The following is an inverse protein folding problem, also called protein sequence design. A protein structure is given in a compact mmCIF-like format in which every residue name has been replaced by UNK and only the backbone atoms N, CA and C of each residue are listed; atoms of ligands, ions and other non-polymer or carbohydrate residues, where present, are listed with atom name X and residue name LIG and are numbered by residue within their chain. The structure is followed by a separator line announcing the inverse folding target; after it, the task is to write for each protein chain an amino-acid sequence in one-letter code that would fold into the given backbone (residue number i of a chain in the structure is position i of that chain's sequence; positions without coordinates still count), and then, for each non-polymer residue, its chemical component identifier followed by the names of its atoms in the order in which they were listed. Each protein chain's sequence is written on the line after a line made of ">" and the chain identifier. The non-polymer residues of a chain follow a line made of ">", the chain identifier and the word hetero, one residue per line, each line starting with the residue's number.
data_IF_103099477303
#
_entry.id   IF_103099477303
#
_cell.length_a   1.000
_cell.length_b   1.000
_cell.length_c   1.000
_cell.angle_alpha   90.00
_cell.angle_beta   90.00
_cell.angle_gamma   90.00
#
_symmetry.space_group_name_H-M   'P 1'
#
loop_
_entity.id
_entity.type
_entity.pdbx_description
1 polymer ?
#
# COMPACT_ATOMS: atom_id res chain seq x y z
N UNK A 1 20.65 -50.17 25.02
CA UNK A 1 20.91 -50.30 23.55
C UNK A 1 20.15 -49.59 22.84
N UNK A 2 20.25 -48.45 22.77
CA UNK A 2 20.97 -47.83 21.30
C UNK A 2 20.60 -48.23 20.11
N UNK A 3 19.89 -47.29 19.31
CA UNK A 3 20.60 -45.73 18.79
C UNK A 3 19.42 -45.64 17.49
N UNK A 4 19.67 -44.00 17.14
CA UNK A 4 19.15 -43.64 16.23
C UNK A 4 18.60 -44.10 14.69
N UNK A 5 17.81 -42.98 13.89
CA UNK A 5 18.00 -41.91 13.28
C UNK A 5 17.08 -42.17 11.84
N UNK A 6 16.41 -40.60 11.53
CA UNK A 6 15.90 -40.62 10.21
C UNK A 6 15.09 -41.24 9.51
N UNK A 7 14.39 -40.54 8.56
CA UNK A 7 13.90 -39.31 8.07
C UNK A 7 12.80 -39.51 7.40
N UNK A 8 12.34 -38.16 7.10
CA UNK A 8 11.40 -37.46 6.27
C UNK A 8 11.86 -37.40 4.80
N UNK A 9 11.12 -37.55 3.81
CA UNK A 9 11.03 -36.75 3.20
C UNK A 9 9.62 -36.27 2.29
N UNK A 10 8.83 -34.96 1.88
CA UNK A 10 8.13 -35.06 0.43
C UNK A 10 6.97 -34.15 1.07
N UNK A 11 6.55 -32.97 1.53
CA UNK A 11 5.61 -32.15 0.71
C UNK A 11 5.37 -31.84 -0.83
N UNK A 12 4.26 -31.18 -1.28
CA UNK A 12 3.79 -29.51 -0.98
C UNK A 12 2.46 -29.27 -0.89
N UNK A 13 2.47 -28.60 0.34
CA UNK A 13 1.18 -27.54 0.42
C UNK A 13 1.24 -26.45 -0.42
N UNK A 14 0.96 -25.82 -1.24
CA UNK A 14 0.51 -25.01 -2.27
C UNK A 14 -1.16 -24.00 -2.33
N UNK A 15 -0.89 -23.28 -1.97
CA UNK A 15 -1.71 -21.85 -1.33
C UNK A 15 -2.11 -20.95 -0.53
N UNK A 16 -0.26 -19.90 -1.06
CA UNK A 16 -0.67 -18.60 -0.22
C UNK A 16 0.43 -17.63 -1.50
N UNK A 17 0.00 -16.66 -1.39
CA UNK A 17 0.86 -15.89 -2.62
C UNK A 17 2.26 -16.12 -3.23
N UNK A 18 1.97 -16.96 -4.34
CA UNK A 18 3.04 -16.96 -5.45
C UNK A 18 2.80 -15.57 -6.22
N UNK A 19 3.71 -14.65 -6.31
CA UNK A 19 4.11 -13.62 -7.40
C UNK A 19 3.60 -14.50 -8.50
N UNK A 20 2.75 -14.82 -9.30
CA UNK A 20 2.94 -15.01 -10.87
C UNK A 20 3.51 -14.42 -11.60
N UNK A 21 5.19 -14.74 -11.66
CA UNK A 21 5.84 -14.90 -12.57
C UNK A 21 5.25 -14.60 -14.35
N UNK A 22 4.94 -13.47 -15.05
CA UNK A 22 4.21 -13.73 -16.14
C UNK A 22 4.35 -14.56 -17.44
N UNK A 23 3.84 -15.31 -17.84
CA UNK A 23 4.94 -15.94 -18.87
C UNK A 23 5.55 -15.07 -19.61
N UNK A 24 6.60 -15.34 -19.47
CA UNK A 24 7.72 -14.80 -20.37
C UNK A 24 7.49 -15.17 -21.64
N UNK A 25 7.78 -14.44 -22.53
CA UNK A 25 7.79 -14.46 -23.95
C UNK A 25 9.35 -14.92 -23.91
N UNK A 26 9.66 -15.39 -25.33
CA UNK A 26 10.90 -16.41 -25.53
C UNK A 26 12.47 -16.17 -25.23
N UNK A 27 12.23 -14.79 -24.41
CA UNK A 27 13.92 -14.19 -24.63
C UNK A 27 13.78 -13.63 -23.41
N UNK A 28 13.26 -13.35 -22.24
CA UNK A 28 13.65 -13.12 -21.36
C UNK A 28 14.65 -13.88 -19.47
N UNK A 29 15.70 -13.58 -18.86
CA UNK A 29 15.54 -14.55 -18.18
C UNK A 29 15.05 -14.47 -16.77
N UNK A 30 14.86 -15.71 -16.68
CA UNK A 30 14.44 -15.84 -15.60
C UNK A 30 15.22 -15.91 -13.94
N UNK A 31 14.26 -15.17 -13.12
CA UNK A 31 15.07 -14.96 -11.64
C UNK A 31 14.08 -15.75 -10.82
N UNK A 32 15.33 -16.61 -10.16
CA UNK A 32 14.63 -17.02 -8.85
C UNK A 32 15.21 -17.03 -7.32
N UNK A 33 14.87 -16.80 -6.77
CA UNK A 33 15.09 -16.28 -5.19
C UNK A 33 15.01 -17.50 -3.95
N UNK A 34 16.43 -17.15 -3.38
CA UNK A 34 16.84 -18.62 -2.71
C UNK A 34 16.89 -17.35 -1.02
N UNK A 35 16.69 -17.97 -0.40
CA UNK A 35 16.82 -17.90 1.09
C UNK A 35 18.28 -18.28 2.14
N UNK A 36 19.25 -17.02 2.18
CA UNK A 36 20.81 -17.53 2.33
C UNK A 36 20.80 -18.52 3.98
N UNK A 37 21.30 -19.15 4.19
CA UNK A 37 21.92 -19.76 5.76
C UNK A 37 21.92 -18.51 7.02
N UNK A 38 21.29 -17.18 6.70
CA UNK A 38 21.49 -16.41 7.95
C UNK A 38 20.35 -15.26 7.59
N UNK A 39 19.36 -16.02 6.92
CA UNK A 39 17.95 -15.54 6.32
C UNK A 39 17.62 -14.30 5.22
N UNK A 40 18.75 -14.12 4.66
CA UNK A 40 19.04 -12.76 3.59
C UNK A 40 18.29 -13.74 2.21
N UNK A 41 17.31 -13.21 1.31
CA UNK A 41 16.96 -13.34 0.12
C UNK A 41 18.26 -12.98 -0.66
N UNK A 42 18.66 -13.58 -1.95
CA UNK A 42 19.52 -13.82 -2.56
C UNK A 42 19.19 -14.43 -4.18
N UNK A 43 18.85 -13.34 -5.03
CA UNK A 43 18.98 -13.32 -6.22
C UNK A 43 20.02 -14.48 -7.13
N UNK A 44 19.49 -15.57 -7.28
CA UNK A 44 20.49 -16.18 -8.66
C UNK A 44 20.20 -16.38 -9.76
N UNK A 45 21.31 -15.64 -11.08
CA UNK A 45 20.86 -15.53 -12.40
C UNK A 45 21.55 -17.03 -13.10
N UNK A 46 20.77 -18.12 -13.56
CA UNK A 46 21.69 -18.74 -14.20
C UNK A 46 21.55 -18.15 -15.85
N UNK A 47 22.94 -18.17 -16.10
CA UNK A 47 23.30 -17.81 -17.56
C UNK A 47 23.57 -18.92 -17.90
N UNK A 48 22.70 -18.90 -19.53
CA UNK A 48 22.82 -19.94 -20.49
C UNK A 48 24.11 -19.25 -21.25
N UNK A 49 24.81 -20.39 -21.65
CA UNK A 49 25.88 -19.61 -22.27
C UNK A 49 25.85 -19.40 -23.52
N UNK A 50 26.85 -18.24 -23.96
CA UNK A 50 27.86 -18.43 -24.91
C UNK A 50 27.51 -17.64 -26.21
N UNK A 51 27.74 -16.32 -26.47
CA UNK A 51 27.75 -15.73 -27.64
C UNK A 51 28.06 -14.22 -27.47
N UNK A 52 29.47 -13.50 -27.76
CA UNK A 52 29.71 -12.51 -28.29
C UNK A 52 29.37 -11.63 -29.40
N UNK A 53 28.85 -10.67 -29.22
CA UNK A 53 28.77 -9.47 -30.26
C UNK A 53 28.56 -8.12 -29.31
N UNK A 54 30.00 -7.23 -30.47
CA UNK A 54 30.66 -6.24 -30.40
C UNK A 54 29.64 -4.98 -30.04
N UNK A 55 30.25 -3.72 -29.50
CA UNK A 55 29.97 -2.49 -29.00
C UNK A 55 29.48 -1.72 -30.73
N UNK A 56 28.57 -0.81 -30.50
CA UNK A 56 28.80 0.62 -30.90
C UNK A 56 27.31 1.44 -30.40
N UNK A 57 27.30 2.13 -29.64
CA UNK A 57 27.24 3.66 -29.65
C UNK A 57 26.43 4.44 -28.84
N UNK A 58 28.10 4.97 -28.40
CA UNK A 58 28.50 5.90 -26.73
C UNK A 58 27.62 7.03 -26.88
N UNK A 59 25.81 6.90 -26.36
CA UNK A 59 25.70 8.31 -25.32
C UNK A 59 25.45 7.35 -23.75
N UNK A 60 26.16 7.98 -22.88
CA UNK A 60 25.95 7.64 -21.62
C UNK A 60 25.51 8.45 -20.92
N UNK A 61 24.30 7.82 -20.82
CA UNK A 61 23.00 8.50 -20.20
C UNK A 61 23.59 7.93 -18.45
N UNK A 62 23.67 9.33 -17.80
CA UNK A 62 24.31 9.06 -16.34
C UNK A 62 23.41 8.54 -15.69
N UNK A 63 24.09 7.54 -14.57
CA UNK A 63 23.12 6.50 -14.07
C UNK A 63 22.02 7.58 -12.99
N UNK A 64 21.28 7.37 -12.80
CA UNK A 64 20.20 8.32 -11.96
C UNK A 64 20.97 8.55 -10.63
N UNK A 65 21.31 9.54 -9.94
CA UNK A 65 21.75 9.43 -8.82
C UNK A 65 21.38 8.48 -7.89
N UNK A 66 22.53 7.65 -7.30
CA UNK A 66 21.69 6.40 -5.80
C UNK A 66 21.51 7.29 -4.71
N UNK A 67 20.17 7.31 -4.49
CA UNK A 67 19.93 8.56 -3.61
C UNK A 67 19.71 7.18 -2.44
N UNK A 68 21.52 7.59 -1.53
CA UNK A 68 21.66 7.11 0.00
C UNK A 68 20.01 7.25 0.97
N UNK A 69 20.54 5.98 1.66
CA UNK A 69 19.50 6.43 2.80
C UNK A 69 19.09 7.74 3.38
N UNK A 70 20.37 8.19 3.22
CA UNK A 70 21.13 8.99 3.79
C UNK A 70 20.26 10.59 3.35
N UNK A 71 19.89 10.66 2.29
CA UNK A 71 19.31 11.51 1.30
C UNK A 71 17.70 12.31 2.12
N UNK A 72 16.95 10.78 2.04
CA UNK A 72 15.57 10.42 2.99
C UNK A 72 15.39 11.10 3.96
N UNK A 73 16.28 10.41 4.55
CA UNK A 73 16.28 10.59 6.22
C UNK A 73 16.51 12.27 6.62
N UNK A 74 17.27 12.65 5.66
CA UNK A 74 17.59 13.63 5.81
C UNK A 74 16.29 15.60 5.47
N UNK A 75 15.94 14.90 4.28
CA UNK A 75 14.71 15.43 3.46
C UNK A 75 13.48 15.13 4.67
N UNK A 76 13.62 14.26 4.88
CA UNK A 76 12.24 14.12 6.34
C UNK A 76 12.42 14.44 7.71
N UNK A 77 13.37 15.45 7.87
CA UNK A 77 13.92 15.69 9.66
C UNK A 77 14.96 14.56 10.54
N UNK A 78 15.26 13.58 9.86
CA UNK A 78 15.96 13.03 10.56
C UNK A 78 17.63 12.37 10.23
N UNK A 79 18.37 12.20 11.10
CA UNK A 79 19.56 11.93 11.42
C UNK A 79 19.88 10.76 10.05
N UNK A 80 20.55 11.05 8.75
CA UNK A 80 21.18 10.22 8.03
C UNK A 80 21.67 8.99 8.25
N UNK A 81 21.73 8.31 9.77
CA UNK A 81 21.46 6.67 9.97
C UNK A 81 20.43 6.41 10.72
N UNK A 82 19.70 7.16 10.77
CA UNK A 82 18.05 6.46 11.22
C UNK A 82 17.77 5.69 10.77
N UNK A 83 16.72 4.56 11.64
CA UNK A 83 15.96 3.18 11.15
C UNK A 83 14.61 3.88 11.30
N UNK A 84 14.15 4.45 10.26
CA UNK A 84 12.34 5.25 9.93
C UNK A 84 11.99 3.93 10.01
N UNK A 85 10.72 3.54 10.38
CA UNK A 85 9.48 2.67 10.46
C UNK A 85 8.45 3.61 10.51
N UNK A 86 7.71 3.17 8.94
CA UNK A 86 5.74 3.59 9.02
C UNK A 86 5.32 1.97 9.27
N UNK A 87 4.75 1.98 10.33
CA UNK A 87 3.69 0.63 10.38
C UNK A 87 2.30 1.52 10.48
N UNK A 88 1.65 0.98 8.96
CA UNK A 88 0.61 1.17 8.48
C UNK A 88 -0.50 0.01 8.95
N UNK A 89 -2.23 0.24 9.45
CA UNK A 89 -2.88 -0.54 9.73
C UNK A 89 -3.78 -0.61 8.30
N UNK A 90 -3.68 -1.40 7.28
CA UNK A 90 -4.57 -1.40 6.28
C UNK A 90 -5.98 -1.96 6.60
N UNK A 91 -6.90 -1.89 5.54
CA UNK A 91 -7.90 -2.26 5.94
C UNK A 91 -9.30 -1.64 6.64
N UNK A 92 -8.70 -0.41 7.11
CA UNK A 92 -9.75 0.60 8.04
C UNK A 92 -11.11 0.73 7.30
N UNK A 93 -12.09 0.16 7.85
CA UNK A 93 -13.30 0.50 7.31
C UNK A 93 -13.79 -0.78 6.56
N UNK A 94 -13.37 -1.65 6.87
CA UNK A 94 -13.84 -3.29 6.26
C UNK A 94 -14.83 -3.61 7.04
N UNK A 95 -14.72 -3.53 8.49
CA UNK A 95 -15.66 -4.09 9.35
C UNK A 95 -14.91 -3.67 11.20
N UNK A 96 -16.09 -3.49 11.92
CA UNK A 96 -15.81 -3.11 13.29
C UNK A 96 -14.93 -3.85 14.25
N UNK A 97 -14.45 -5.17 13.67
CA UNK A 97 -13.35 -5.81 14.74
C UNK A 97 -11.81 -5.04 14.17
N UNK A 98 -12.05 -5.40 12.92
CA UNK A 98 -10.74 -4.49 12.03
C UNK A 98 -10.77 -3.06 12.56
N UNK A 99 -11.55 -2.45 12.55
CA UNK A 99 -11.70 -0.44 12.93
C UNK A 99 -11.15 -0.87 14.44
N UNK A 100 -11.84 -1.46 15.27
CA UNK A 100 -11.59 -1.45 17.20
C UNK A 100 -9.81 -2.05 17.14
N UNK A 101 -9.59 -2.80 16.36
CA UNK A 101 -7.80 -3.37 15.96
C UNK A 101 -7.28 -2.34 15.69
N UNK A 102 -7.89 -1.46 14.56
CA UNK A 102 -6.90 -0.70 14.44
C UNK A 102 -6.62 0.85 14.85
N UNK A 103 -7.66 1.61 15.72
CA UNK A 103 -7.94 2.53 16.71
C UNK A 103 -6.89 2.03 18.13
N UNK A 104 -7.00 0.09 18.75
CA UNK A 104 -6.15 -0.30 19.44
C UNK A 104 -4.53 0.12 19.27
N UNK A 105 -4.36 -0.45 17.81
CA UNK A 105 -3.19 -0.57 17.68
C UNK A 105 -2.16 0.53 17.11
N UNK A 106 -3.28 1.80 16.85
CA UNK A 106 -2.55 3.47 16.69
C UNK A 106 -2.70 3.85 18.46
N UNK A 107 -3.21 3.95 18.80
CA UNK A 107 -3.38 4.59 20.60
C UNK A 107 -2.76 3.78 21.85
N UNK A 108 -2.66 2.40 21.60
CA UNK A 108 -1.93 1.81 22.07
C UNK A 108 -0.95 0.47 21.98
N UNK A 109 -0.70 0.71 20.62
CA UNK A 109 0.84 -0.34 20.43
C UNK A 109 1.56 0.70 19.59
N UNK A 110 2.31 -0.12 18.59
CA UNK A 110 3.20 0.47 17.88
C UNK A 110 2.90 1.16 16.30
N UNK A 111 1.43 1.13 15.81
CA UNK A 111 0.97 1.89 14.80
C UNK A 111 0.85 2.73 14.42
N UNK A 112 1.54 3.56 13.45
CA UNK A 112 1.86 4.93 13.54
C UNK A 112 0.67 5.44 12.59
N UNK A 113 0.18 4.93 11.77
CA UNK A 113 -0.65 4.90 10.28
C UNK A 113 -1.72 4.07 10.39
N UNK A 114 -3.01 4.22 9.00
CA UNK A 114 -3.88 3.45 9.10
C UNK A 114 -4.47 3.86 7.27
N UNK A 115 -4.93 3.06 6.68
CA UNK A 115 -5.52 3.47 5.46
C UNK A 115 -7.43 3.02 5.27
N UNK A 116 -7.85 3.98 4.99
CA UNK A 116 -9.17 3.74 5.27
C UNK A 116 -9.57 3.44 3.83
N UNK A 117 -10.76 2.48 3.86
CA UNK A 117 -11.26 1.82 2.75
C UNK A 117 -12.64 2.48 2.67
N UNK A 118 -12.84 3.19 1.94
CA UNK A 118 -14.03 4.56 1.75
C UNK A 118 -15.04 3.74 0.95
N UNK A 119 -14.97 2.45 0.26
CA UNK A 119 -15.86 1.80 -0.39
C UNK A 119 -16.57 0.68 0.43
N UNK A 120 -16.01 0.54 1.73
CA UNK A 120 -16.89 -0.67 2.89
C UNK A 120 -17.59 -0.17 3.41
N UNK A 121 -18.35 -1.71 3.94
CA UNK A 121 -19.63 -1.09 4.81
C UNK A 121 -19.72 -0.22 6.17
N UNK A 122 -18.21 -0.70 6.83
CA UNK A 122 -18.17 0.01 8.27
C UNK A 122 -17.39 1.46 7.91
N UNK A 123 -16.90 1.98 6.53
CA UNK A 123 -16.43 3.29 6.46
C UNK A 123 -16.99 3.97 7.55
N UNK A 124 -18.17 4.45 7.89
CA UNK A 124 -19.08 5.40 8.69
C UNK A 124 -18.29 5.35 9.84
N UNK A 125 -18.45 3.62 10.16
CA UNK A 125 -18.04 3.71 11.64
C UNK A 125 -16.49 3.96 12.12
N UNK A 126 -15.65 3.87 10.99
CA UNK A 126 -14.06 4.27 10.93
C UNK A 126 -13.97 5.49 10.73
N UNK A 127 -14.99 6.27 9.91
CA UNK A 127 -14.68 8.04 9.61
C UNK A 127 -15.26 8.74 10.99
N UNK A 128 -16.07 8.14 11.77
CA UNK A 128 -16.64 8.27 13.07
C UNK A 128 -15.68 8.43 13.95
N UNK A 129 -14.67 7.20 13.84
CA UNK A 129 -13.37 6.96 14.85
C UNK A 129 -12.71 8.10 15.01
N UNK A 130 -11.88 8.37 13.33
CA UNK A 130 -11.28 9.56 13.18
C UNK A 130 -11.59 10.64 13.30
N UNK A 131 -12.94 10.99 13.69
CA UNK A 131 -13.50 12.44 13.93
C UNK A 131 -13.63 12.74 15.39
N UNK A 132 -12.88 11.60 16.35
CA UNK A 132 -13.04 11.29 17.53
C UNK A 132 -11.83 11.61 18.04
N UNK A 133 -10.93 11.45 17.15
CA UNK A 133 -9.35 11.49 17.06
C UNK A 133 -8.68 12.05 15.92
N UNK A 134 -8.53 13.54 16.04
CA UNK A 134 -7.92 14.18 14.70
C UNK A 134 -6.20 13.96 14.85
N UNK A 135 -6.00 13.51 15.94
CA UNK A 135 -4.08 12.80 16.10
C UNK A 135 -3.99 11.96 15.25
N UNK A 136 -4.63 11.58 14.95
CA UNK A 136 -4.35 9.62 14.00
C UNK A 136 -4.50 10.32 12.29
N UNK A 137 -3.03 10.35 12.44
CA UNK A 137 -2.96 10.60 10.81
C UNK A 137 -3.21 9.23 10.11
N UNK A 138 -4.06 9.26 9.03
CA UNK A 138 -4.72 8.11 8.29
C UNK A 138 -4.39 8.36 6.64
N UNK A 139 -4.47 7.33 5.94
CA UNK A 139 -4.91 7.74 4.59
C UNK A 139 -6.03 7.45 4.08
N UNK A 140 -6.14 7.05 2.58
CA UNK A 140 -7.26 6.51 1.73
C UNK A 140 -6.63 5.14 0.96
N UNK A 141 -7.15 3.89 1.56
CA UNK A 141 -7.13 2.50 0.73
C UNK A 141 -7.64 2.17 -0.79
N UNK A 142 -7.06 2.82 -1.93
CA UNK A 142 -7.79 2.93 -2.95
C UNK A 142 -8.11 1.52 -2.85
N UNK A 143 -9.34 1.21 -3.73
CA UNK A 143 -9.75 -0.35 -3.65
C UNK A 143 -10.28 -0.56 -4.87
N UNK A 144 -10.57 -1.40 -6.03
CA UNK A 144 -10.97 -1.48 -6.75
C UNK A 144 -11.32 -3.57 -6.70
N UNK A 145 -11.01 -3.88 -5.92
CA UNK A 145 -11.34 -5.21 -5.73
C UNK A 145 -12.41 -5.47 -4.47
N UNK A 146 -13.21 -6.90 -4.05
CA UNK A 146 -13.59 -7.29 -3.41
C UNK A 146 -13.54 -8.41 -2.98
N UNK A 147 -13.06 -9.32 -1.58
CA UNK A 147 -12.77 -10.22 -1.16
C UNK A 147 -14.32 -10.91 0.07
N UNK A 148 -15.03 -10.20 0.05
CA UNK A 148 -16.26 -10.58 0.53
C UNK A 148 -17.75 -10.74 -0.07
N UNK A 149 -17.74 -11.70 -0.87
CA UNK A 149 -18.82 -11.91 -1.37
C UNK A 149 -20.10 -12.22 -0.99
N UNK A 150 -19.86 -12.20 0.36
CA UNK A 150 -21.19 -12.23 1.66
C UNK A 150 -21.62 -10.52 2.26
N UNK A 151 -21.04 -9.69 1.96
CA UNK A 151 -20.91 -8.64 2.31
C UNK A 151 -20.28 -7.63 1.41
N UNK A 152 -20.63 -7.70 0.14
CA UNK A 152 -19.81 -7.11 -0.76
C UNK A 152 -20.03 -5.36 -0.94
N UNK A 153 -18.59 -4.77 -1.02
CA UNK A 153 -18.67 -3.47 -1.68
C UNK A 153 -18.73 -3.12 -3.17
N UNK A 154 -18.93 -2.10 -3.40
CA UNK A 154 -18.89 -1.89 -4.83
C UNK A 154 -18.15 -0.18 -5.03
N UNK A 155 -18.11 0.26 -6.13
CA UNK A 155 -17.40 1.58 -6.33
C UNK A 155 -18.41 2.48 -5.95
N UNK A 156 -17.61 3.57 -5.56
CA UNK A 156 -18.82 5.12 -5.42
C UNK A 156 -19.19 5.75 -6.79
N UNK A 157 -18.44 5.62 -7.53
CA UNK A 157 -19.12 5.94 -9.11
C UNK A 157 -20.07 5.40 -9.22
N UNK A 158 -21.12 5.74 -10.87
CA UNK A 158 -21.68 5.39 -11.09
C UNK A 158 -21.10 4.34 -12.08
N UNK A 159 -21.92 2.80 -11.69
CA UNK A 159 -21.54 2.02 -12.67
C UNK A 159 -21.50 1.92 -13.52
N UNK A 160 -21.74 2.88 -14.58
CA UNK A 160 -21.66 2.99 -16.39
C UNK A 160 -20.77 4.05 -16.35
N UNK A 161 -19.83 4.20 -15.48
CA UNK A 161 -18.74 5.34 -15.76
C UNK A 161 -17.81 4.62 -15.15
N UNK A 162 -17.54 3.56 -14.66
CA UNK A 162 -16.57 2.86 -14.54
C UNK A 162 -16.62 1.09 -14.81
N UNK A 163 -17.46 0.97 -15.61
CA UNK A 163 -18.18 0.10 -16.21
C UNK A 163 -16.62 -1.39 -16.35
N UNK A 164 -15.51 -0.58 -16.77
CA UNK A 164 -14.13 -1.39 -16.72
C UNK A 164 -13.47 -2.19 -15.53
N UNK A 165 -14.18 -1.73 -14.58
CA UNK A 165 -13.40 -2.08 -13.05
C UNK A 165 -14.43 -3.01 -12.53
N UNK A 166 -15.73 -3.54 -12.82
CA UNK A 166 -16.44 -4.30 -12.82
C UNK A 166 -16.20 -5.39 -13.65
N UNK A 167 -16.92 -6.57 -12.96
CA UNK A 167 -17.20 -7.79 -13.48
C UNK A 167 -18.49 -8.03 -14.15
N UNK A 168 -18.75 -9.13 -15.31
CA UNK A 168 -19.88 -8.85 -15.77
C UNK A 168 -21.03 -9.00 -14.68
N UNK A 169 -21.17 -8.99 -13.84
CA UNK A 169 -22.11 -9.00 -12.73
C UNK A 169 -22.16 -7.90 -12.01
N UNK A 170 -21.10 -6.92 -12.54
CA UNK A 170 -21.07 -5.28 -12.03
C UNK A 170 -20.87 -5.31 -10.88
N UNK A 171 -20.29 -6.02 -10.24
CA UNK A 171 -18.90 -6.14 -9.25
C UNK A 171 -17.99 -5.83 -8.90
N UNK A 172 -17.41 -5.37 -8.32
CA UNK A 172 -15.41 -5.60 -8.63
C UNK A 172 -15.21 -6.64 -8.44
N UNK A 173 -13.86 -6.91 -8.53
CA UNK A 173 -13.41 -8.62 -9.21
C UNK A 173 -13.13 -8.75 -7.67
N UNK A 174 -12.73 -10.39 -7.84
CA UNK A 174 -11.78 -11.08 -6.39
C UNK A 174 -10.65 -10.45 -6.38
N UNK A 175 -10.10 -10.35 -4.91
CA UNK A 175 -8.66 -10.29 -5.43
C UNK A 175 -7.71 -11.59 -5.11
N UNK A 176 -8.48 -12.47 -6.17
CA UNK A 176 -7.45 -13.64 -6.91
C UNK A 176 -6.58 -13.62 -7.89
N UNK A 177 -5.25 -13.67 -8.15
CA UNK A 177 -4.37 -13.65 -9.46
C UNK A 177 -5.33 -13.81 -10.79
N UNK A 178 -6.69 -14.61 -10.67
CA UNK A 178 -6.91 -14.28 -12.00
C UNK A 178 -7.73 -13.45 -12.09
N UNK A 179 -8.16 -12.82 -10.37
CA UNK A 179 -9.15 -11.52 -10.78
C UNK A 179 -8.53 -10.22 -10.73
N UNK A 180 -7.47 -10.25 -10.46
CA UNK A 180 -6.56 -9.00 -10.32
C UNK A 180 -6.28 -8.60 -11.90
N UNK A 181 -6.02 -10.18 -12.68
CA UNK A 181 -5.44 -10.25 -13.96
C UNK A 181 -6.82 -9.54 -14.97
N UNK A 182 -7.63 -10.14 -14.78
CA UNK A 182 -9.09 -10.07 -14.84
C UNK A 182 -9.47 -8.27 -15.25
N UNK A 183 -8.98 -8.02 -13.84
CA UNK A 183 -9.33 -6.17 -14.13
C UNK A 183 -8.58 -5.27 -14.67
N UNK A 184 -7.07 -5.95 -14.14
CA UNK A 184 -6.31 -4.90 -15.04
C UNK A 184 -5.67 -5.08 -16.40
N UNK A 185 -6.37 -6.16 -16.79
CA UNK A 185 -6.48 -6.51 -17.99
C UNK A 185 -7.19 -5.52 -19.21
N UNK A 186 -8.61 -4.88 -18.54
CA UNK A 186 -9.26 -4.11 -19.18
C UNK A 186 -9.58 -2.73 -18.60
N UNK A 187 -8.78 -2.66 -16.93
CA UNK A 187 -8.87 -1.44 -16.71
C UNK A 187 -8.99 -0.32 -17.31
N UNK A 188 -9.83 1.10 -17.49
CA UNK A 188 -9.42 2.02 -17.86
C UNK A 188 -8.87 3.34 -17.36
N UNK A 189 -7.78 4.34 -17.49
CA UNK A 189 -6.82 4.97 -16.52
C UNK A 189 -7.99 6.11 -16.52
N UNK A 190 -8.98 6.37 -17.26
CA UNK A 190 -10.18 7.52 -17.30
C UNK A 190 -11.07 6.85 -16.32
N UNK A 191 -11.50 5.69 -15.83
CA UNK A 191 -11.98 5.35 -15.41
C UNK A 191 -12.29 4.98 -13.70
N UNK A 192 -10.49 4.71 -14.09
CA UNK A 192 -9.98 4.21 -12.03
C UNK A 192 -9.69 5.78 -11.79
N UNK A 193 -9.25 6.69 -12.50
CA UNK A 193 -9.33 8.56 -11.89
C UNK A 193 -10.39 8.47 -10.94
N UNK A 194 -11.81 8.48 -12.33
CA UNK A 194 -13.09 9.09 -11.35
C UNK A 194 -13.30 8.12 -10.01
N UNK A 195 -13.18 6.71 -10.09
CA UNK A 195 -13.16 5.84 -9.07
C UNK A 195 -12.57 6.47 -8.07
N UNK A 196 -11.32 6.43 -8.02
CA UNK A 196 -9.91 6.66 -7.05
C UNK A 196 -10.11 8.25 -6.93
N UNK A 197 -10.37 8.91 -7.58
CA UNK A 197 -11.34 10.84 -6.98
C UNK A 197 -12.55 10.36 -5.98
N UNK A 198 -13.87 9.81 -6.60
CA UNK A 198 -14.80 9.65 -5.94
C UNK A 198 -14.46 9.50 -4.26
N UNK A 199 -13.31 8.20 -4.30
CA UNK A 199 -13.09 7.32 -2.97
C UNK A 199 -12.45 8.59 -2.31
N UNK A 200 -11.12 9.49 -2.77
CA UNK A 200 -10.63 10.27 -1.92
C UNK A 200 -11.62 11.44 -1.51
N UNK A 201 -12.61 12.19 -2.64
CA UNK A 201 -13.72 13.22 -2.32
C UNK A 201 -14.75 12.51 -1.37
N UNK A 202 -14.90 11.36 -1.05
CA UNK A 202 -16.05 10.48 -0.13
C UNK A 202 -15.06 10.97 1.36
N UNK A 203 -13.78 11.10 1.60
CA UNK A 203 -13.22 11.20 2.81
C UNK A 203 -13.48 12.46 2.95
N UNK A 204 -12.66 14.04 2.08
CA UNK A 204 -12.86 14.78 2.31
C UNK A 204 -13.93 15.35 2.65
N UNK A 205 -14.94 15.28 2.01
CA UNK A 205 -16.42 15.65 2.12
C UNK A 205 -16.62 15.37 4.19
N UNK A 206 -15.85 14.57 4.43
CA UNK A 206 -16.05 14.31 5.77
C UNK A 206 -15.37 15.41 6.89
N UNK A 207 -14.79 16.38 5.86
CA UNK A 207 -13.82 17.20 6.65
C UNK A 207 -12.54 16.70 6.70
N UNK A 208 -12.50 15.45 7.60
CA UNK A 208 -10.90 15.12 7.84
C UNK A 208 -10.14 15.23 6.54
N UNK A 209 -9.00 15.47 7.09
CA UNK A 209 -7.67 15.24 5.80
C UNK A 209 -6.57 14.54 5.85
N UNK A 210 -6.96 13.47 4.62
CA UNK A 210 -5.90 12.25 4.77
C UNK A 210 -4.89 12.68 4.74
N UNK A 211 -3.61 11.82 4.53
CA UNK A 211 -2.32 12.25 4.61
C UNK A 211 -1.74 11.58 3.07
N UNK A 212 -2.18 10.15 2.98
CA UNK A 212 -1.42 9.54 1.86
C UNK A 212 -2.64 8.40 1.02
N UNK A 213 -1.75 8.41 -0.03
CA UNK A 213 -2.84 6.95 -0.41
C UNK A 213 -2.09 5.65 -0.49
N UNK A 214 -2.43 4.96 -0.28
CA UNK A 214 -2.41 3.24 -0.64
C UNK A 214 -3.24 2.49 -1.38
N UNK A 215 -2.73 1.57 -1.60
CA UNK A 215 -3.83 0.34 -2.51
C UNK A 215 -4.16 -1.41 -1.98
N UNK A 216 -5.44 -1.19 -2.05
CA UNK A 216 -5.70 -2.77 -1.67
C UNK A 216 -5.43 -3.61 -2.48
N UNK A 217 -4.76 -4.71 -1.89
CA UNK A 217 -4.74 -5.88 -2.79
C UNK A 217 -3.87 -5.52 -4.27
N UNK A 218 -3.63 -4.29 -4.48
CA UNK A 218 -2.81 -4.44 -5.94
C UNK A 218 -1.72 -3.21 -5.79
N UNK A 219 -0.47 -4.16 -5.70
CA UNK A 219 0.94 -3.41 -5.63
C UNK A 219 1.12 -2.60 -6.29
N UNK A 220 1.24 -0.87 -5.67
CA UNK A 220 1.67 0.08 -6.84
C UNK A 220 0.37 0.54 -7.78
N UNK A 221 -0.50 0.01 -7.44
CA UNK A 221 -1.79 0.21 -8.31
C UNK A 221 -1.70 -0.90 -9.95
N UNK A 222 -0.45 -1.93 -9.55
CA UNK A 222 -0.54 -3.21 -10.27
C UNK A 222 -0.05 -2.96 -11.63
N UNK A 223 -0.46 -1.48 -12.23
CA UNK A 223 0.00 -1.44 -13.62
C UNK A 223 0.84 0.40 -13.46
N UNK A 224 1.76 0.40 -14.67
CA UNK A 224 2.58 2.13 -14.21
C UNK A 224 0.96 3.37 -14.70
N UNK A 225 0.99 2.80 -15.28
CA UNK A 225 -0.31 3.94 -15.46
C UNK A 225 -1.32 4.30 -14.74
N UNK A 226 -1.92 2.98 -13.73
CA UNK A 226 -2.58 3.54 -13.12
C UNK A 226 -2.13 4.00 -11.67
N UNK A 227 -0.68 3.83 -11.36
CA UNK A 227 0.52 4.86 -10.46
C UNK A 227 0.13 6.32 -10.98
N UNK A 228 0.69 6.21 -12.18
CA UNK A 228 0.93 7.57 -12.96
C UNK A 228 -0.40 8.73 -12.23
N UNK A 229 -1.44 8.03 -12.59
CA UNK A 229 -2.74 8.41 -12.34
C UNK A 229 -2.96 8.42 -10.74
N UNK A 230 -2.65 7.41 -10.01
CA UNK A 230 -2.59 8.13 -8.12
C UNK A 230 -1.69 8.91 -8.05
N UNK A 231 -0.47 9.37 -8.47
CA UNK A 231 0.58 10.33 -8.22
C UNK A 231 -0.16 11.67 -8.67
N UNK A 232 -1.22 11.35 -9.92
CA UNK A 232 -1.46 12.74 -10.33
C UNK A 232 -2.25 13.66 -9.13
N UNK A 233 -3.30 12.12 -8.61
CA UNK A 233 -4.10 12.90 -7.62
C UNK A 233 -3.78 12.53 -6.81
N UNK A 234 -2.88 12.18 -5.98
CA UNK A 234 -2.07 12.81 -4.68
C UNK A 234 -1.31 14.17 -4.48
N UNK A 235 -0.88 14.57 -6.24
CA UNK A 235 -0.30 15.44 -5.91
C UNK A 235 -1.84 16.83 -6.16
N UNK A 236 -2.61 16.74 -6.35
CA UNK A 236 -4.02 17.15 -6.59
C UNK A 236 -4.28 17.44 -4.99
N UNK A 237 -4.53 16.52 -3.84
CA UNK A 237 -4.95 16.47 -3.29
C UNK A 237 -3.90 16.69 -1.72
N UNK A 238 -2.61 16.74 -2.59
CA UNK A 238 -1.35 17.23 -1.20
C UNK A 238 -1.30 16.04 -0.18
N UNK A 239 -1.52 14.48 -0.99
CA UNK A 239 -0.94 13.72 -0.24
C UNK A 239 0.29 13.11 -0.84
N UNK A 240 0.86 12.24 0.10
CA UNK A 240 2.03 11.31 -0.23
C UNK A 240 1.44 9.69 -0.48
N UNK A 241 2.20 9.07 -1.66
CA UNK A 241 1.69 7.75 -1.73
C UNK A 241 2.70 6.75 -1.52
N UNK A 242 1.84 5.50 -0.90
CA UNK A 242 2.69 4.52 -0.78
C UNK A 242 3.01 3.47 -2.30
N UNK A 243 4.58 3.39 -2.53
CA UNK A 243 5.08 3.52 -3.45
C UNK A 243 6.22 2.32 -3.39
N UNK A 244 6.83 1.00 -3.41
CA UNK A 244 7.51 0.27 -3.01
C UNK A 244 8.20 -0.85 -3.97
N UNK A 245 7.51 -0.76 -5.00
CA UNK A 245 8.27 -1.86 -6.23
C UNK A 245 8.91 -0.64 -7.14
N UNK A 246 10.29 -1.62 -7.36
CA UNK A 246 10.94 -0.73 -7.86
C UNK A 246 11.32 0.04 -8.71
N UNK A 247 10.12 -0.32 -9.90
CA UNK A 247 9.93 0.63 -11.20
C UNK A 247 9.42 2.02 -10.57
N UNK A 248 8.32 1.95 -9.62
CA UNK A 248 7.80 2.89 -9.15
C UNK A 248 8.76 3.65 -8.29
N UNK A 249 9.31 3.23 -7.33
CA UNK A 249 10.77 3.77 -6.71
C UNK A 249 11.19 4.58 -7.23
N UNK A 250 11.84 4.07 -8.18
CA UNK A 250 13.09 4.82 -9.60
C UNK A 250 11.99 5.82 -9.79
N UNK A 251 10.83 6.00 -10.48
CA UNK A 251 10.26 6.60 -10.94
C UNK A 251 10.30 8.26 -9.71
N UNK A 252 9.62 7.63 -8.43
CA UNK A 252 9.52 8.67 -7.74
C UNK A 252 11.31 9.51 -7.01
N UNK A 253 11.75 8.40 -7.19
CA UNK A 253 13.29 9.05 -6.70
C UNK A 253 14.05 9.95 -7.65
N UNK A 254 13.04 9.69 -8.82
CA UNK A 254 13.40 11.11 -10.05
C UNK A 254 13.08 11.95 -10.06
N UNK A 255 11.91 12.01 -9.50
CA UNK A 255 10.92 13.22 -9.14
C UNK A 255 11.29 14.03 -7.81
N UNK A 256 12.42 13.16 -7.21
CA UNK A 256 12.84 13.89 -5.82
C UNK A 256 11.95 13.31 -4.87
N UNK A 257 10.61 12.69 -5.01
CA UNK A 257 9.79 12.22 -4.03
C UNK A 257 10.28 11.17 -3.23
N UNK A 258 10.01 11.32 -1.72
CA UNK A 258 10.32 10.25 -1.01
C UNK A 258 9.88 8.63 -1.03
N UNK A 259 10.78 7.72 -1.04
CA UNK A 259 9.50 6.77 -1.19
C UNK A 259 10.60 5.58 -0.33
N UNK A 260 9.89 4.66 0.53
CA UNK A 260 10.41 3.88 1.04
C UNK A 260 12.12 3.14 0.50
N UNK A 261 13.09 2.85 0.98
CA UNK A 261 14.54 2.64 0.63
C UNK A 261 14.51 1.13 0.72
N UNK A 262 13.88 0.23 1.31
CA UNK A 262 14.26 -1.33 1.93
C UNK A 262 13.10 -1.90 1.42
N UNK A 263 12.67 -3.25 1.28
CA UNK A 263 11.93 -4.24 1.11
C UNK A 263 10.65 -3.93 1.95
N UNK A 264 9.49 -4.05 0.93
CA UNK A 264 8.24 -3.74 1.56
C UNK A 264 7.55 -5.15 2.75
N UNK A 265 6.92 -5.10 3.86
CA UNK A 265 6.43 -6.07 4.82
C UNK A 265 4.76 -5.97 4.33
N UNK A 266 4.45 -6.94 4.02
CA UNK A 266 3.09 -7.24 4.19
C UNK A 266 2.62 -8.57 5.24
N UNK A 267 1.76 -8.29 6.01
CA UNK A 267 1.54 -8.95 7.23
C UNK A 267 0.98 -10.59 6.53
N UNK A 268 -0.40 -10.16 5.49
CA UNK A 268 -0.11 -11.78 4.73
C UNK A 268 0.77 -12.54 4.54
N UNK A 269 1.90 -11.61 4.34
CA UNK A 269 2.99 -12.59 3.68
C UNK A 269 3.69 -13.47 4.65
N UNK A 270 3.56 -13.03 6.14
CA UNK A 270 4.48 -13.54 7.47
C UNK A 270 3.69 -15.21 7.92
N UNK A 271 4.26 -16.12 7.85
CA UNK A 271 3.51 -17.06 8.76
C UNK A 271 3.05 -16.80 10.02
N UNK A 272 2.10 -17.49 10.87
CA UNK A 272 1.33 -17.00 11.84
C UNK A 272 1.71 -17.85 13.26
N UNK A 273 2.60 -18.77 12.68
CA UNK A 273 3.35 -19.59 14.21
C UNK A 273 4.93 -18.75 14.35
N UNK A 274 4.87 -18.38 15.79
CA UNK A 274 5.54 -17.40 16.54
C UNK A 274 5.77 -15.93 15.37
N UNK A 275 4.94 -15.60 15.28
CA UNK A 275 4.66 -14.51 14.34
C UNK A 275 5.28 -12.72 15.35
N UNK A 276 5.12 -12.63 16.44
CA UNK A 276 5.19 -11.85 17.25
C UNK A 276 6.69 -11.92 17.69
N UNK A 277 7.10 -13.28 17.78
CA UNK A 277 9.09 -13.17 17.91
C UNK A 277 9.82 -13.00 16.46
N UNK A 278 9.07 -13.15 15.17
CA UNK A 278 9.44 -13.05 13.75
C UNK A 278 9.19 -11.03 13.89
N UNK A 279 8.33 -10.83 13.90
CA UNK A 279 8.44 -9.29 14.10
C UNK A 279 9.44 -8.50 15.20
N UNK A 280 9.71 -9.50 16.57
CA UNK A 280 10.89 -8.68 16.89
C UNK A 280 12.26 -8.95 16.45
N UNK A 281 12.49 -10.29 15.33
CA UNK A 281 13.71 -10.20 14.70
C UNK A 281 13.81 -9.04 13.37
N UNK A 282 12.83 -9.20 12.98
CA UNK A 282 12.46 -8.19 11.70
C UNK A 282 13.09 -6.77 12.25
N UNK A 283 12.33 -6.12 13.47
CA UNK A 283 12.74 -5.28 13.76
C UNK A 283 14.17 -4.78 14.47
N UNK A 284 14.59 -5.93 14.76
CA UNK A 284 16.17 -5.91 15.24
C UNK A 284 17.19 -5.30 14.23
N UNK A 285 16.57 -6.09 12.97
CA UNK A 285 17.33 -6.58 11.55
C UNK A 285 16.71 -5.01 10.47
N UNK A 286 16.23 -3.59 10.57
CA UNK A 286 15.27 -2.85 10.07
C UNK A 286 17.17 -2.48 9.93
N UNK A 287 17.16 -2.25 8.29
CA UNK A 287 18.53 -1.31 8.30
C UNK A 287 18.23 0.66 8.09
N UNK A 288 19.36 1.21 8.56
CA UNK A 288 19.32 2.55 8.03
C UNK A 288 18.44 3.23 7.24
N UNK A 289 17.70 4.08 7.42
CA UNK A 289 16.45 4.83 6.07
C UNK A 289 14.83 4.18 6.32
N UNK A 290 14.61 4.53 5.18
CA UNK A 290 12.79 4.50 5.59
C UNK A 290 12.22 3.09 5.13
N UNK A 291 11.63 2.38 6.19
CA UNK A 291 10.88 1.30 5.73
C UNK A 291 9.18 1.38 6.28
N UNK A 292 8.89 0.36 5.63
CA UNK A 292 7.38 0.37 6.00
C UNK A 292 7.01 -0.90 5.81
N UNK A 293 5.76 -1.50 7.17
CA UNK A 293 5.56 -2.14 7.40
C UNK A 293 3.47 -2.32 6.82
N UNK A 294 2.46 -3.07 6.28
CA UNK A 294 1.33 -3.05 5.99
C UNK A 294 1.22 -4.04 7.09
N UNK A 295 0.04 -4.03 7.96
CA UNK A 295 -0.26 -4.88 8.67
C UNK A 295 -1.66 -4.43 9.13
N UNK A 296 -2.39 -5.93 9.55
CA UNK A 296 -3.79 -6.45 9.37
C UNK A 296 -4.21 -6.33 10.58
N UNK A 297 -3.94 -5.62 11.47
CA UNK A 297 -5.13 -6.10 13.05
C UNK A 297 -6.36 -6.35 12.50
N UNK A 298 -6.73 -7.19 13.41
CA UNK A 298 -8.79 -7.47 13.57
C UNK A 298 -8.84 -8.10 15.04
N UNK A 299 -9.81 -8.46 15.02
CA UNK A 299 -10.12 -8.92 16.56
C UNK A 299 -10.76 -10.47 15.98
N UNK A 300 -10.74 -10.48 14.34
CA UNK A 300 -10.94 -11.92 13.82
C UNK A 300 -12.47 -12.57 14.08
N UNK A 301 -13.34 -11.28 13.49
CA UNK A 301 -14.86 -11.43 13.58
C UNK A 301 -15.63 -13.05 12.62
N UNK A 302 -16.40 -12.80 12.70
CA UNK A 302 -16.80 -14.98 12.14
C UNK A 302 -16.88 -14.85 11.02
N UNK A 303 -17.27 -13.72 9.73
CA UNK A 303 -17.50 -13.38 8.53
C UNK A 303 -15.89 -13.41 8.07
N UNK A 304 -14.51 -13.49 8.61
CA UNK A 304 -13.86 -13.41 7.80
C UNK A 304 -13.13 -14.75 7.43
N UNK A 305 -12.48 -15.18 6.62
CA UNK A 305 -11.69 -16.65 6.37
C UNK A 305 -10.71 -16.38 7.31
N UNK A 306 -10.39 -18.10 7.15
CA UNK A 306 -9.98 -18.65 8.61
C UNK A 306 -8.66 -18.24 8.71
N UNK A 307 -7.48 -18.37 7.93
CA UNK A 307 -6.16 -17.80 7.27
C UNK A 307 -6.38 -16.13 7.68
N UNK A 308 -7.47 -15.72 7.10
CA UNK A 308 -7.19 -14.04 7.26
C UNK A 308 -7.61 -13.68 8.45
N UNK A 309 -8.48 -13.95 9.13
CA UNK A 309 -8.86 -13.73 10.94
C UNK A 309 -7.31 -14.46 11.56
N UNK A 310 -6.64 -15.15 11.13
CA UNK A 310 -5.62 -15.80 12.39
C UNK A 310 -4.01 -13.94 11.86
N UNK A 311 -4.23 -13.86 10.64
CA UNK A 311 -3.16 -13.32 10.81
C UNK A 311 -3.46 -11.75 11.29
N UNK A 312 -4.83 -11.23 10.96
CA UNK A 312 -5.42 -9.82 11.68
C UNK A 312 -5.11 -10.02 13.32
N UNK A 313 -5.69 -11.24 13.69
CA UNK A 313 -5.51 -11.41 15.67
C UNK A 313 -3.81 -11.46 15.68
N UNK A 314 -2.91 -11.96 15.33
CA UNK A 314 -1.90 -12.38 15.50
C UNK A 314 -0.86 -10.80 15.47
N UNK A 315 -1.34 -10.41 14.33
CA UNK A 315 -1.38 -8.37 13.83
C UNK A 315 -1.52 -7.76 15.49
N UNK A 316 -2.81 -7.80 15.60
CA UNK A 316 -3.34 -6.95 16.81
C UNK A 316 -2.81 -7.29 17.99
N UNK A 317 -2.78 -8.79 18.10
CA UNK A 317 -1.94 -9.13 19.67
C UNK A 317 -0.23 -8.62 19.60
N UNK A 318 0.47 -8.72 18.58
CA UNK A 318 2.06 -8.51 18.38
C UNK A 318 1.66 -6.88 18.44
N UNK A 319 1.07 -6.12 18.12
CA UNK A 319 1.08 -4.28 17.91
C UNK A 319 0.96 -3.41 19.27
N UNK A 320 -0.10 -4.12 19.70
CA UNK A 320 -0.91 -3.63 21.37
C UNK A 320 -0.09 -4.61 22.40
N UNK A 321 0.89 -5.31 22.08
CA UNK A 321 1.68 -5.65 23.02
C UNK A 321 3.16 -4.74 23.99
N UNK A 322 3.25 -5.06 25.15
CA UNK A 322 4.14 -4.44 25.61
C UNK A 322 6.06 -4.80 25.19
N UNK A 323 5.50 -6.33 24.84
CA UNK A 323 7.33 -6.60 23.96
C UNK A 323 7.51 -5.88 22.53
N UNK A 324 5.84 -5.48 21.85
CA UNK A 324 6.14 -4.52 20.78
C UNK A 324 7.58 -3.28 20.78
N UNK A 325 6.75 -2.62 21.73
CA UNK A 325 7.13 -1.62 21.70
C UNK A 325 8.43 -1.18 22.60
N UNK A 326 8.87 -2.47 23.35
CA UNK A 326 9.91 -2.89 23.85
C UNK A 326 11.10 -2.88 22.58
N UNK A 327 10.41 -3.75 21.82
CA UNK A 327 11.14 -4.37 20.71
C UNK A 327 11.83 -3.24 19.62
N UNK A 328 10.97 -2.44 19.47
CA UNK A 328 10.86 -1.00 18.89
C UNK A 328 12.05 -0.05 19.45
N UNK A 329 12.13 0.24 20.68
CA UNK A 329 13.21 0.75 21.48
C UNK A 329 14.40 -0.18 21.96
N UNK A 330 14.21 -1.41 21.76
CA UNK A 330 15.90 -1.89 21.63
C UNK A 330 16.70 -2.15 20.11
N UNK A 331 15.70 -1.98 19.08
CA UNK A 331 16.20 -1.58 17.90
C UNK A 331 16.77 -0.28 17.97
N UNK A 332 15.79 0.82 18.46
CA UNK A 332 16.75 2.05 18.00
C UNK A 332 16.26 2.38 17.14
N UNK A 333 14.57 2.26 16.69
CA UNK A 333 13.78 2.20 15.13
C UNK A 333 13.14 3.42 15.96
N UNK A 334 12.98 4.60 15.04
CA UNK A 334 11.74 5.83 15.06
C UNK A 334 10.60 5.65 14.12
N UNK A 335 9.91 5.17 14.94
CA UNK A 335 8.55 5.01 14.38
C UNK A 335 7.87 6.29 13.70
N UNK A 336 7.55 6.39 12.15
CA UNK A 336 7.26 8.01 11.89
C UNK A 336 5.79 7.41 11.33
N UNK A 337 4.79 8.52 11.12
CA UNK A 337 3.82 8.16 10.00
C UNK A 337 3.94 9.21 8.70
N UNK A 338 3.41 8.93 7.42
CA UNK A 338 3.00 9.70 6.46
C UNK A 338 3.10 10.99 6.52
N UNK A 339 3.00 12.15 7.18
CA UNK A 339 2.96 13.76 7.73
C UNK A 339 4.84 13.57 7.42
N UNK A 340 5.22 13.27 7.34
CA UNK A 340 6.47 13.49 6.93
C UNK A 340 6.70 13.12 5.43
N UNK A 341 6.48 12.22 4.82
CA UNK A 341 6.28 12.10 3.42
C UNK A 341 5.74 13.31 3.25
N UNK A 342 4.44 13.60 3.43
CA UNK A 342 3.05 14.52 2.57
C UNK A 342 3.70 16.19 2.38
N UNK A 343 4.51 16.55 3.47
CA UNK A 343 5.56 17.46 3.18
C UNK A 343 6.23 17.91 2.46
N UNK A 344 6.71 16.83 1.77
CA UNK A 344 7.73 17.15 0.37
C UNK A 344 6.97 16.46 -0.87
N UNK A 345 5.55 15.57 -0.48
CA UNK A 345 5.13 14.99 -1.78
C UNK A 345 4.15 16.15 -2.22
N UNK A 346 3.66 17.27 -1.12
CA UNK A 346 2.68 17.96 -1.26
C UNK A 346 3.55 19.97 -1.52
N UNK A 347 4.93 19.27 -1.35
CA UNK A 347 5.65 20.81 -1.76
C UNK A 347 5.67 21.23 -3.05
N UNK A 348 5.71 20.93 -4.19
CA UNK A 348 5.88 21.03 -5.64
C UNK A 348 4.39 21.35 -5.95
N UNK A 349 3.29 21.46 -5.18
CA UNK A 349 1.89 21.59 -5.98
C UNK A 349 1.44 22.90 -5.51
N UNK A 350 1.14 23.68 -6.11
CA UNK A 350 0.31 25.00 -6.14
C UNK A 350 -0.43 24.82 -5.57
N UNK A 351 -1.24 25.59 -4.29
CA UNK A 351 -1.88 25.67 -3.65
C UNK A 351 -3.78 25.60 -4.43
N UNK A 352 -4.49 24.43 -3.92
CA UNK A 352 -5.45 24.97 -4.82
C UNK A 352 -6.65 26.06 -4.18
N UNK A 353 -6.45 27.11 -4.85
CA UNK A 353 -7.08 28.10 -4.68
C UNK A 353 -6.98 29.67 -5.47
N UNK A 354 -6.25 29.14 -6.47
CA UNK A 354 -6.70 30.24 -7.93
C UNK A 354 -7.01 30.00 -9.12
N UNK A 355 -8.66 30.16 -9.87
CA UNK A 355 -9.37 29.96 -10.87
C UNK A 355 -8.87 28.62 -11.88
N UNK A 356 -9.54 27.58 -11.64
CA UNK A 356 -9.97 26.69 -13.21
C UNK A 356 -11.23 26.79 -13.16
N UNK A 357 -12.00 28.49 -13.54
CA UNK A 357 -13.44 28.38 -13.84
C UNK A 357 -13.93 26.88 -14.77
N UNK A 358 -14.71 26.18 -13.95
CA UNK A 358 -15.24 25.32 -14.64
C UNK A 358 -16.59 25.67 -15.87
N UNK A 359 -16.29 25.27 -16.45
CA UNK A 359 -17.28 25.89 -18.40
C UNK A 359 -18.69 25.17 -18.18
N UNK A 360 -19.61 24.79 -17.47
CA UNK A 360 -20.79 24.72 -17.67
C UNK A 360 -21.68 25.75 -16.25
N UNK A 361 -22.36 27.22 -16.74
CA UNK A 361 -23.71 27.28 -16.75
C UNK A 361 -23.64 28.06 -17.88
N UNK A 362 -24.91 27.81 -18.53
CA UNK A 362 -25.83 27.78 -19.91
C UNK A 362 -26.48 29.06 -19.20
N UNK A 363 -26.49 30.10 -20.23
CA UNK A 363 -27.33 31.16 -19.92
C UNK A 363 -29.07 31.00 -19.58
N UNK A 364 -29.66 31.44 -18.91
CA UNK A 364 -30.75 31.21 -18.81
C UNK A 364 -31.31 31.52 -17.04
N UNK A 365 -31.76 32.72 -16.85
CA UNK A 365 -33.24 33.18 -16.02
C UNK A 365 -33.23 34.76 -16.46
N UNK A 366 -34.59 34.86 -16.66
CA UNK A 366 -35.00 35.96 -17.31
C UNK A 366 -35.37 37.02 -15.69
N UNK A 367 -35.39 38.53 -16.15
CA UNK A 367 -35.41 39.68 -15.31
C UNK A 367 -37.18 39.35 -15.27
N UNK A 368 -37.43 40.07 -14.32
CA UNK A 368 -38.66 40.02 -13.37
C UNK A 368 -38.92 41.73 -13.71
N UNK A 369 -40.32 41.97 -13.87
CA UNK A 369 -39.68 43.59 -13.74
C UNK A 369 -40.52 43.95 -12.72
N UNK A 370 -39.55 45.25 -12.46
CA UNK A 370 -39.91 46.41 -11.35
C UNK A 370 -41.05 47.01 -11.68
N UNK A 371 -41.53 47.46 -10.68
CA UNK A 371 -42.69 48.25 -10.62
C UNK A 371 -42.93 49.31 -9.49
N UNK A 372 -43.35 50.79 -9.28
CA UNK A 372 -43.80 50.97 -8.05
C UNK A 372 -46.20 50.38 -8.22
#
# INVERSE_FOLDING_TARGET
>A
MDNSDLDNPGMPVDLACRIASTPAGPDQPVVRWRIDRHGRSIQVHERRGGGQTADMDGTAVEPPPRTSPARWNRILGFPPDARLLIVNCDDFGMDRGVNAAVIESVEEGIASSCSLMTVCPEAPDAVRLLRRRPGIPFGVHLTLVCETPHRPWGPLSAKEKVSSLLDPAGNFFEPTPAGRAALLGRARPDEVEAEFRAQIDAVVRTGLTPTHLDFHCLADGGRDDILDVTVELAAEYGLAVRVWLEPGRRAMRRRGLPVVDHDFLDSFSLATEDKADLYGRLLHALPAGLSEWAVHPGLGDREAQALDRRVRRTDHAFLTSPGAREAVARAGVTVIDYRALQRVWAADTAPYGSARAHPHAGPGAPRGPEAP
#
